data_IF_351360437151
#
_entry.id   IF_351360437151
#
_cell.length_a   1.000
_cell.length_b   1.000
_cell.length_c   1.000
_cell.angle_alpha   90.00
_cell.angle_beta   90.00
_cell.angle_gamma   90.00
#
_symmetry.space_group_name_H-M   'P 1'
#
loop_
_entity.id
_entity.type
_entity.pdbx_description
1 polymer ?
#
# COMPACT_ATOMS: atom_id res chain seq x y z
N UNK A 1 0.96 -0.62 -27.33
CA UNK A 1 0.47 -1.16 -26.54
C UNK A 1 -0.02 -0.08 -25.44
N UNK A 2 -1.01 0.35 -25.02
CA UNK A 2 -1.30 1.29 -24.00
C UNK A 2 -2.77 1.13 -22.89
N UNK A 3 -2.12 0.50 -21.61
CA UNK A 3 -2.97 0.45 -20.64
C UNK A 3 -3.05 0.75 -19.30
N UNK A 4 -4.03 1.31 -19.14
CA UNK A 4 -4.43 1.74 -17.83
C UNK A 4 -4.90 0.83 -16.34
N UNK A 5 -4.20 0.94 -15.54
CA UNK A 5 -4.20 0.11 -14.44
C UNK A 5 -4.90 1.36 -13.37
N UNK A 6 -6.19 0.84 -12.95
CA UNK A 6 -7.48 1.39 -12.03
C UNK A 6 -7.64 0.64 -10.65
N UNK A 7 -7.21 1.22 -9.59
CA UNK A 7 -7.73 1.14 -8.02
C UNK A 7 -8.80 1.92 -7.78
N UNK A 8 -9.89 1.52 -6.81
CA UNK A 8 -10.63 2.50 -6.67
C UNK A 8 -11.94 1.43 -5.48
N UNK A 9 -12.69 2.55 -5.05
CA UNK A 9 -14.27 1.86 -4.23
C UNK A 9 -13.65 1.13 -3.07
N UNK A 10 -12.25 1.25 -2.27
CA UNK A 10 -12.10 1.19 -1.30
C UNK A 10 -11.48 2.48 -0.25
N UNK A 11 -10.13 2.25 -0.37
CA UNK A 11 -9.18 3.50 0.29
C UNK A 11 -7.73 3.40 -0.99
N UNK A 12 -6.90 4.54 -0.71
CA UNK A 12 -6.19 4.74 -1.75
C UNK A 12 -6.33 4.73 -3.33
N UNK A 13 -7.32 5.03 -3.88
CA UNK A 13 -7.33 5.06 -5.38
C UNK A 13 -6.34 5.62 -5.83
N UNK A 14 -6.19 5.37 -7.18
CA UNK A 14 -4.68 4.99 -7.89
C UNK A 14 -4.73 4.98 -9.54
N UNK A 15 -4.27 5.70 -10.47
CA UNK A 15 -4.69 5.16 -12.08
C UNK A 15 -2.85 5.26 -12.27
N UNK A 16 -2.66 4.44 -13.28
CA UNK A 16 -1.37 3.85 -14.12
C UNK A 16 -1.18 3.73 -15.19
N UNK A 17 -0.76 4.06 -16.02
CA UNK A 17 -0.52 4.31 -17.54
C UNK A 17 1.12 3.57 -17.63
N UNK A 18 0.64 2.47 -18.40
CA UNK A 18 1.84 1.83 -19.06
C UNK A 18 1.89 2.04 -21.22
N UNK A 19 3.01 2.20 -21.05
CA UNK A 19 2.68 1.89 -22.71
C UNK A 19 3.92 1.22 -23.25
N UNK A 20 3.59 -0.10 -23.95
CA UNK A 20 4.65 -0.99 -24.31
C UNK A 20 5.61 -1.65 -23.00
N UNK A 21 4.79 -1.69 -22.18
CA UNK A 21 5.72 -2.31 -20.79
C UNK A 21 6.37 -1.60 -20.06
N UNK A 22 6.87 -0.40 -20.11
CA UNK A 22 7.05 0.64 -19.74
C UNK A 22 6.25 1.75 -18.65
N UNK A 23 6.70 1.50 -17.58
CA UNK A 23 5.83 2.79 -16.67
C UNK A 23 5.77 4.12 -16.92
N UNK A 24 4.62 4.42 -17.65
CA UNK A 24 4.87 6.11 -18.22
C UNK A 24 4.54 6.92 -17.20
N UNK A 25 3.77 6.64 -16.37
CA UNK A 25 2.11 7.75 -15.35
C UNK A 25 1.90 6.97 -14.69
N UNK A 26 2.28 7.05 -12.81
CA UNK A 26 1.13 6.81 -12.34
C UNK A 26 0.88 7.99 -11.05
N UNK A 27 -0.34 7.74 -10.44
CA UNK A 27 -0.21 8.51 -9.17
C UNK A 27 -1.67 8.28 -8.82
N UNK A 28 -2.22 8.79 -7.42
CA UNK A 28 -2.85 8.90 -6.08
C UNK A 28 -3.64 9.93 -6.11
N UNK A 29 -5.35 9.33 -6.55
CA UNK A 29 -6.49 10.59 -6.59
C UNK A 29 -6.01 11.41 -5.52
N UNK A 30 -5.82 10.97 -4.38
CA UNK A 30 -5.56 12.21 -3.19
C UNK A 30 -4.91 13.11 -2.98
N UNK A 31 -3.55 12.75 -3.61
CA UNK A 31 -3.26 13.94 -4.30
C UNK A 31 -3.19 15.11 -5.06
N UNK A 32 -4.56 14.94 -5.77
CA UNK A 32 -5.18 15.53 -6.97
C UNK A 32 -6.24 16.36 -6.02
N UNK A 33 -7.35 15.39 -5.27
CA UNK A 33 -8.63 15.68 -4.75
C UNK A 33 -8.24 16.93 -2.94
N UNK A 34 -6.75 16.21 -2.87
CA UNK A 34 -7.05 16.46 -1.12
C UNK A 34 -7.37 15.85 -0.42
N UNK A 35 -8.41 15.04 -0.30
CA UNK A 35 -8.96 14.06 0.22
C UNK A 35 -7.76 12.74 0.40
N UNK A 36 -7.52 12.73 2.03
CA UNK A 36 -6.81 11.84 2.03
C UNK A 36 -7.37 10.53 2.12
N UNK A 37 -6.75 9.35 1.60
CA UNK A 37 -7.15 7.78 1.48
C UNK A 37 -8.82 7.84 0.79
N UNK A 38 -8.35 9.02 -0.58
CA UNK A 38 -9.91 8.69 -1.21
C UNK A 38 -10.24 7.60 -2.04
N UNK A 39 -11.57 7.36 -1.83
CA UNK A 39 -11.87 6.06 -2.73
C UNK A 39 -12.85 6.09 -3.58
N UNK A 40 -12.86 7.43 -4.13
CA UNK A 40 -13.62 7.30 -5.52
C UNK A 40 -12.65 6.92 -6.35
N UNK A 41 -13.56 6.96 -7.80
CA UNK A 41 -12.92 6.67 -9.08
C UNK A 41 -12.00 7.64 -9.33
N UNK A 42 -10.44 7.36 -9.33
CA UNK A 42 -9.60 8.14 -9.48
C UNK A 42 -9.30 8.68 -10.79
N UNK A 43 -10.46 9.86 -11.38
CA UNK A 43 -10.78 10.91 -12.88
C UNK A 43 -9.50 11.48 -12.69
N UNK A 44 -8.93 12.29 -11.63
CA UNK A 44 -7.93 13.69 -12.14
C UNK A 44 -6.52 12.46 -12.01
N UNK A 45 -6.22 11.33 -11.18
CA UNK A 45 -5.14 10.57 -11.84
C UNK A 45 -5.27 10.17 -13.20
N UNK A 46 -6.55 9.24 -13.58
CA UNK A 46 -6.30 9.31 -14.92
C UNK A 46 -6.07 9.96 -15.79
N UNK A 47 -6.84 11.17 -16.05
CA UNK A 47 -6.16 12.39 -16.80
C UNK A 47 -4.71 12.97 -16.72
N UNK A 48 -4.10 12.91 -15.17
CA UNK A 48 -2.91 13.00 -15.21
C UNK A 48 -2.27 12.08 -16.09
N UNK A 49 -1.91 10.49 -16.24
CA UNK A 49 -1.62 9.74 -16.86
C UNK A 49 -2.01 9.85 -18.68
N UNK A 50 -3.22 10.35 -18.98
CA UNK A 50 -3.19 10.74 -20.52
C UNK A 50 -2.51 11.94 -20.64
N UNK A 51 -2.90 12.77 -20.02
CA UNK A 51 -1.89 14.01 -20.16
C UNK A 51 -0.13 14.00 -20.53
N UNK A 52 0.08 13.48 -19.07
CA UNK A 52 1.35 12.84 -19.37
C UNK A 52 1.98 12.17 -20.30
N UNK A 53 1.50 11.31 -20.92
CA UNK A 53 1.98 10.55 -21.94
C UNK A 53 1.36 11.18 -23.75
N UNK A 54 0.52 12.48 -23.42
CA UNK A 54 0.34 13.47 -24.52
C UNK A 54 -0.92 12.40 -25.62
N UNK A 55 -1.42 11.51 -24.97
CA UNK A 55 -2.41 10.50 -25.75
C UNK A 55 -4.14 10.52 -25.10
N UNK A 56 -5.23 10.49 -26.16
CA UNK A 56 -6.41 10.46 -25.95
C UNK A 56 -6.83 9.47 -25.24
N UNK A 57 -8.08 9.44 -24.94
CA UNK A 57 -8.82 8.25 -24.42
C UNK A 57 -9.13 7.14 -25.43
N UNK A 58 -9.03 7.43 -26.65
CA UNK A 58 -8.81 6.76 -27.85
C UNK A 58 -7.74 5.78 -27.85
N UNK A 59 -6.66 6.70 -27.85
CA UNK A 59 -5.32 5.67 -27.70
C UNK A 59 -5.17 4.85 -26.82
N UNK A 60 -5.86 4.38 -25.53
CA UNK A 60 -5.93 3.69 -24.77
C UNK A 60 -6.46 2.16 -25.39
N UNK A 61 -6.16 0.90 -25.53
CA UNK A 61 -6.65 -0.25 -25.85
C UNK A 61 -6.99 -0.76 -24.92
N UNK A 62 -6.67 -0.98 -23.52
CA UNK A 62 -7.38 -1.39 -22.34
C UNK A 62 -7.32 -0.61 -20.72
N UNK A 63 -8.18 -0.65 -20.04
CA UNK A 63 -8.57 -0.39 -18.73
C UNK A 63 -8.69 -1.42 -17.83
N UNK A 64 -8.13 -1.33 -17.15
CA UNK A 64 -7.71 -2.62 -16.27
C UNK A 64 -8.13 -2.38 -14.56
N UNK A 65 -9.23 -3.23 -13.45
CA UNK A 65 -9.46 -3.04 -12.68
C UNK A 65 -8.78 -4.16 -11.99
N UNK A 66 -8.41 -4.08 -10.29
CA UNK A 66 -7.26 -4.41 -9.77
C UNK A 66 -7.83 -5.70 -9.26
N UNK A 67 -9.03 -5.83 -8.75
CA UNK A 67 -10.14 -6.98 -8.20
C UNK A 67 -10.98 -7.15 -8.94
N UNK A 68 -11.80 -8.94 -8.68
CA UNK A 68 -12.59 -9.30 -9.46
C UNK A 68 -13.74 -9.57 -8.35
N UNK A 69 -14.68 -8.43 -8.71
CA UNK A 69 -15.58 -7.94 -7.86
C UNK A 69 -16.94 -8.98 -7.50
N UNK A 70 -16.86 -9.90 -8.32
CA UNK A 70 -17.89 -11.36 -7.99
C UNK A 70 -17.06 -12.11 -7.02
N UNK A 71 -16.26 -12.20 -6.76
CA UNK A 71 -15.36 -13.04 -6.24
C UNK A 71 -15.39 -12.53 -4.46
N UNK A 72 -14.86 -10.97 -4.53
CA UNK A 72 -14.96 -10.48 -3.22
C UNK A 72 -16.66 -10.47 -2.77
N UNK A 73 -17.74 -10.25 -3.64
CA UNK A 73 -19.20 -10.48 -3.61
C UNK A 73 -19.27 -11.87 -2.85
N UNK A 74 -18.63 -13.15 -3.10
CA UNK A 74 -19.09 -14.37 -2.86
C UNK A 74 -18.62 -14.64 -1.48
N UNK A 75 -17.21 -13.98 -1.14
CA UNK A 75 -16.54 -14.15 0.45
C UNK A 75 -17.57 -13.43 1.34
N UNK A 76 -18.20 -12.44 0.87
CA UNK A 76 -18.86 -11.33 2.48
C UNK A 76 -19.93 -12.28 2.66
N UNK A 77 -20.88 -12.87 1.30
CA UNK A 77 -21.70 -14.24 1.85
C UNK A 77 -21.29 -15.43 2.66
N UNK A 78 -20.31 -16.05 1.73
CA UNK A 78 -19.66 -17.07 3.30
C UNK A 78 -19.49 -16.78 4.03
N UNK A 79 -18.79 -15.76 4.46
CA UNK A 79 -18.26 -14.85 5.35
C UNK A 79 -19.34 -15.40 6.52
N UNK A 80 -20.33 -14.25 6.31
CA UNK A 80 -21.63 -14.21 7.13
C UNK A 80 -22.48 -15.44 7.48
N UNK A 81 -22.27 -16.62 6.63
CA UNK A 81 -22.73 -17.94 7.08
C UNK A 81 -21.88 -18.53 7.61
N UNK A 82 -20.20 -18.50 7.51
CA UNK A 82 -19.45 -18.84 8.49
C UNK A 82 -19.90 -18.61 10.29
N UNK A 83 -19.90 -17.36 9.88
CA UNK A 83 -19.72 -17.52 11.29
C UNK A 83 -21.85 -17.03 11.95
N UNK A 84 -22.26 -17.90 11.34
CA UNK A 84 -23.81 -17.82 11.87
C UNK A 84 -23.31 -18.37 13.68
N UNK A 85 -24.48 -18.05 14.04
CA UNK A 85 -25.68 -16.96 13.55
C UNK A 85 -25.11 -15.27 14.29
N UNK A 86 -24.37 -15.07 14.63
CA UNK A 86 -23.77 -13.59 14.82
C UNK A 86 -23.67 -13.11 13.52
N UNK A 87 -23.22 -13.76 12.48
CA UNK A 87 -23.10 -13.12 11.39
C UNK A 87 -24.35 -12.90 10.48
N UNK A 88 -25.31 -13.65 10.42
CA UNK A 88 -27.01 -13.13 10.16
C UNK A 88 -27.04 -11.71 10.50
N UNK A 89 -26.90 -11.23 11.45
CA UNK A 89 -27.18 -9.93 11.69
C UNK A 89 -26.51 -8.42 10.71
N UNK A 90 -25.25 -9.07 10.39
CA UNK A 90 -24.51 -8.36 9.36
C UNK A 90 -25.02 -8.36 8.11
N UNK A 91 -25.26 -10.03 7.77
CA UNK A 91 -25.86 -10.14 6.22
C UNK A 91 -26.85 -9.13 5.86
N UNK A 92 -27.70 -8.96 6.85
CA UNK A 92 -29.30 -8.48 6.63
C UNK A 92 -29.04 -6.87 6.82
N UNK A 93 -27.95 -6.76 7.18
CA UNK A 93 -27.87 -4.94 7.41
C UNK A 93 -26.67 -4.36 5.82
N UNK A 94 -26.11 -5.65 5.59
CA UNK A 94 -24.90 -5.42 5.00
C UNK A 94 -25.33 -5.73 3.52
N UNK A 95 -25.63 -6.31 3.25
CA UNK A 95 -26.41 -7.15 2.04
C UNK A 95 -27.42 -6.31 1.04
N UNK A 96 -28.62 -5.35 1.47
CA UNK A 96 -28.96 -4.38 0.57
C UNK A 96 -28.04 -3.27 0.00
N UNK A 97 -27.00 -2.99 0.27
CA UNK A 97 -25.76 -2.04 0.34
C UNK A 97 -25.19 -2.86 -0.93
N UNK A 98 -24.48 -3.62 -0.37
CA UNK A 98 -23.66 -4.97 -1.58
C UNK A 98 -24.48 -5.30 -2.75
N UNK A 99 -25.75 -5.02 -2.42
CA UNK A 99 -26.67 -5.66 -3.63
C UNK A 99 -26.49 -4.37 -4.75
N UNK A 100 -26.44 -3.49 -4.24
CA UNK A 100 -26.83 -1.71 -4.99
C UNK A 100 -25.48 -1.10 -5.27
N UNK A 101 -24.35 -1.36 -4.80
CA UNK A 101 -23.29 -0.84 -4.85
C UNK A 101 -22.59 -1.57 -5.57
N UNK A 102 -22.12 -2.76 -5.37
CA UNK A 102 -20.86 -3.98 -5.68
C UNK A 102 -21.00 -4.87 -6.94
N UNK A 103 -22.23 -5.27 -6.96
CA UNK A 103 -23.07 -6.14 -8.07
C UNK A 103 -22.89 -5.12 -9.32
N UNK A 104 -23.35 -3.79 -8.73
CA UNK A 104 -22.83 -2.70 -10.05
C UNK A 104 -21.50 -2.33 -10.27
N UNK A 105 -20.91 -3.03 -9.40
CA UNK A 105 -18.92 -2.06 -9.82
C UNK A 105 -18.59 -2.27 -10.70
N UNK A 106 -18.72 -3.04 -11.70
CA UNK A 106 -18.44 -2.83 -13.38
C UNK A 106 -19.54 -2.36 -14.21
N UNK A 107 -20.59 -1.74 -13.77
CA UNK A 107 -21.92 -0.20 -14.06
C UNK A 107 -20.91 0.84 -14.08
N UNK A 108 -20.62 0.85 -12.29
CA UNK A 108 -19.80 2.27 -11.78
C UNK A 108 -18.66 2.44 -12.24
N UNK A 109 -17.84 1.63 -12.70
CA UNK A 109 -16.45 1.66 -13.97
C UNK A 109 -16.73 2.22 -15.00
N UNK A 110 -17.78 1.90 -15.53
CA UNK A 110 -18.57 1.84 -17.11
C UNK A 110 -19.18 3.34 -16.87
N UNK A 111 -19.36 3.78 -16.30
CA UNK A 111 -20.38 5.14 -15.62
C UNK A 111 -19.43 6.11 -15.61
N UNK A 112 -18.27 5.94 -14.43
CA UNK A 112 -17.02 6.80 -14.74
C UNK A 112 -16.30 7.15 -15.60
N UNK A 113 -15.67 5.78 -16.44
CA UNK A 113 -15.31 6.06 -17.71
C UNK A 113 -15.61 6.43 -18.69
N UNK A 114 -16.82 6.63 -18.81
CA UNK A 114 -18.14 7.41 -19.72
C UNK A 114 -18.01 8.71 -19.42
N UNK A 115 -17.59 8.92 -18.47
CA UNK A 115 -17.55 10.50 -17.76
C UNK A 115 -16.18 11.04 -18.23
N UNK A 116 -15.42 10.65 -18.67
CA UNK A 116 -13.93 10.63 -19.22
C UNK A 116 -13.89 11.11 -20.79
N UNK A 117 -14.91 10.16 -21.02
CA UNK A 117 -14.73 10.26 -22.87
C UNK A 117 -16.29 9.03 -23.28
N UNK A 118 -17.32 9.79 -23.61
CA UNK A 118 -18.80 9.58 -23.89
C UNK A 118 -18.30 8.46 -25.11
N UNK A 119 -17.42 8.55 -26.19
CA UNK A 119 -17.57 7.93 -27.47
C UNK A 119 -16.91 6.83 -27.30
N UNK A 120 -16.23 6.38 -26.52
CA UNK A 120 -15.06 5.36 -26.66
C UNK A 120 -15.56 4.44 -26.13
N UNK A 121 -15.48 3.21 -26.80
CA UNK A 121 -15.88 1.84 -26.52
C UNK A 121 -15.19 1.39 -25.27
N UNK A 122 -15.84 1.72 -24.16
CA UNK A 122 -14.98 1.14 -22.55
C UNK A 122 -15.41 -0.17 -22.48
N UNK A 123 -16.31 -0.59 -23.12
CA UNK A 123 -16.95 -1.94 -22.68
C UNK A 123 -16.38 -2.93 -23.09
N UNK A 124 -15.74 -2.98 -24.55
CA UNK A 124 -14.64 -3.89 -25.19
C UNK A 124 -13.25 -3.56 -24.27
N UNK A 125 -12.88 -2.38 -23.73
CA UNK A 125 -11.94 -2.46 -23.29
C UNK A 125 -10.75 -2.56 -21.57
N UNK A 126 -12.55 -2.64 -20.66
CA UNK A 126 -12.36 -3.26 -19.36
C UNK A 126 -12.14 -4.47 -19.21
N UNK A 127 -11.02 -4.65 -18.32
CA UNK A 127 -10.75 -5.87 -17.98
C UNK A 127 -10.39 -5.75 -16.53
N UNK A 128 -10.40 -7.21 -15.99
CA UNK A 128 -10.13 -7.31 -14.28
C UNK A 128 -9.13 -8.19 -14.02
N UNK A 129 -8.52 -7.72 -13.48
CA UNK A 129 -7.33 -8.37 -12.39
C UNK A 129 -7.65 -9.01 -11.42
N UNK A 130 -7.04 -9.93 -10.58
CA UNK A 130 -7.12 -10.95 -9.17
C UNK A 130 -6.35 -9.73 -7.97
N UNK A 131 -6.72 -9.25 -6.93
CA UNK A 131 -6.29 -8.38 -6.09
C UNK A 131 -4.61 -9.09 -5.71
N UNK A 132 -4.02 -10.01 -5.56
CA UNK A 132 -3.06 -10.89 -5.30
C UNK A 132 -1.92 -10.79 -6.37
N UNK A 133 -2.80 -11.16 -7.56
CA UNK A 133 -1.85 -11.31 -8.88
C UNK A 133 -2.06 -9.40 -9.32
N UNK A 134 -2.02 -8.58 -9.13
CA UNK A 134 -2.01 -7.26 -9.62
C UNK A 134 -0.97 -6.62 -8.14
N UNK A 135 -0.66 -6.96 -7.24
CA UNK A 135 0.43 -6.67 -5.85
C UNK A 135 1.44 -7.25 -6.53
N UNK A 136 1.34 -8.64 -6.99
CA UNK A 136 2.44 -10.04 -7.47
C UNK A 136 2.98 -9.29 -8.45
N UNK A 137 1.98 -9.04 -9.12
CA UNK A 137 2.65 -8.36 -10.40
C UNK A 137 3.06 -6.57 -10.44
N UNK A 138 2.87 -5.81 -9.62
CA UNK A 138 3.23 -4.68 -9.37
C UNK A 138 4.45 -4.63 -8.51
N UNK A 139 5.17 -6.03 -8.24
CA UNK A 139 6.60 -5.92 -7.69
C UNK A 139 7.39 -6.83 -8.47
N UNK A 140 6.62 -7.63 -8.93
CA UNK A 140 8.11 -8.26 -9.90
C UNK A 140 8.09 -7.83 -11.15
N UNK A 141 7.35 -7.45 -12.31
CA UNK A 141 7.74 -6.76 -13.54
C UNK A 141 8.79 -5.28 -13.67
N UNK A 142 8.93 -4.59 -12.23
CA UNK A 142 9.50 -3.25 -12.47
C UNK A 142 10.44 -4.12 -11.80
N UNK A 143 10.72 -5.06 -11.11
CA UNK A 143 12.19 -5.56 -10.34
C UNK A 143 12.83 -5.87 -11.07
N UNK A 144 14.35 -5.53 -11.17
CA UNK A 144 15.25 -5.93 -11.87
C UNK A 144 15.94 -7.48 -12.11
N UNK A 145 14.51 -8.44 -11.40
CA UNK A 145 15.02 -9.69 -11.70
C UNK A 145 14.17 -10.24 -12.51
N UNK A 146 15.19 -11.23 -13.55
CA UNK A 146 14.54 -12.42 -13.97
C UNK A 146 13.33 -13.07 -13.53
N UNK A 147 13.84 -13.90 -12.35
CA UNK A 147 13.46 -14.74 -11.81
C UNK A 147 13.30 -14.54 -10.33
N UNK A 148 12.29 -14.38 -9.20
CA UNK A 148 12.13 -14.57 -8.17
C UNK A 148 10.92 -14.71 -7.57
N UNK A 149 11.25 -14.91 -5.85
CA UNK A 149 10.07 -15.47 -5.15
C UNK A 149 9.16 -14.10 -5.33
N UNK A 150 7.94 -14.24 -5.37
CA UNK A 150 7.16 -13.27 -4.62
C UNK A 150 6.18 -13.31 -3.76
N UNK A 151 6.15 -12.40 -2.62
CA UNK A 151 5.15 -12.67 -1.54
C UNK A 151 4.39 -11.45 -0.86
N UNK A 152 3.45 -11.66 -1.39
CA UNK A 152 2.16 -10.78 -1.00
C UNK A 152 1.55 -10.74 0.17
N UNK A 153 1.40 -9.83 1.17
CA UNK A 153 1.08 -9.66 2.33
C UNK A 153 0.52 -8.42 2.57
N UNK A 154 -1.32 -8.44 2.97
CA UNK A 154 -1.96 -7.70 2.81
C UNK A 154 -3.51 -7.82 3.65
N UNK A 155 -3.47 -6.98 3.97
CA UNK A 155 -5.33 -7.25 4.71
C UNK A 155 -6.38 -7.97 4.26
N UNK A 156 -6.76 -8.12 3.13
CA UNK A 156 -7.74 -8.95 2.71
C UNK A 156 -7.91 -8.41 0.86
N UNK A 157 -7.77 -9.74 0.30
CA UNK A 157 -8.00 -9.24 -1.51
C UNK A 157 -9.65 -9.77 -1.34
N UNK A 158 -9.97 -10.43 -2.36
CA UNK A 158 -10.95 -11.39 -2.97
C UNK A 158 -11.37 -12.33 -1.54
N UNK A 159 -10.07 -13.10 -1.64
CA UNK A 159 -10.24 -13.98 -0.47
C UNK A 159 -8.73 -14.51 0.35
N UNK A 160 -7.61 -14.47 -0.79
CA UNK A 160 -6.22 -14.19 -0.21
C UNK A 160 -6.06 -12.86 0.58
N UNK A 161 -5.51 -13.33 1.84
CA UNK A 161 -4.78 -12.28 2.93
C UNK A 161 -2.99 -12.26 2.50
N UNK A 162 -2.39 -13.46 1.99
CA UNK A 162 -1.12 -13.60 2.02
C UNK A 162 -1.17 -14.53 0.41
N UNK A 163 -0.44 -14.37 -0.05
CA UNK A 163 -0.39 -14.88 -1.27
C UNK A 163 1.46 -15.10 -1.39
N UNK A 164 1.94 -16.43 -1.55
CA UNK A 164 3.14 -16.85 -2.33
C UNK A 164 3.52 -17.41 -3.90
N UNK A 165 4.35 -16.82 -4.91
CA UNK A 165 4.45 -17.48 -5.82
C UNK A 165 5.92 -17.11 -6.46
N UNK A 166 6.00 -17.44 -8.05
CA UNK A 166 6.62 -17.60 -8.35
C UNK A 166 6.83 -16.62 -9.81
N UNK A 167 7.94 -15.56 -9.50
CA UNK A 167 7.38 -15.09 -11.07
C UNK A 167 9.29 -15.67 -11.85
N UNK A 168 9.15 -16.12 -13.09
CA UNK A 168 10.00 -16.54 -13.95
C UNK A 168 9.75 -15.67 -15.84
N UNK A 169 10.50 -14.63 -16.06
CA UNK A 169 10.58 -14.07 -17.60
C UNK A 169 8.88 -13.26 -17.21
N UNK A 170 8.05 -13.70 -18.41
CA UNK A 170 6.74 -12.69 -18.33
C UNK A 170 5.97 -13.04 -17.76
N UNK A 171 6.19 -14.58 -16.69
CA UNK A 171 5.21 -15.49 -16.06
C UNK A 171 5.45 -15.02 -14.83
N UNK A 172 4.08 -15.35 -14.21
CA UNK A 172 3.67 -15.45 -12.10
C UNK A 172 3.06 -16.22 -12.11
N UNK A 173 3.38 -17.28 -11.24
CA UNK A 173 2.41 -18.69 -11.10
C UNK A 173 2.47 -18.15 -9.44
N UNK A 174 1.15 -17.80 -8.86
CA UNK A 174 1.19 -18.12 -7.29
C UNK A 174 0.78 -19.43 -7.02
N UNK A 175 1.38 -20.01 -5.88
CA UNK A 175 1.55 -21.17 -5.48
C UNK A 175 0.97 -21.80 -4.13
N UNK A 176 0.45 -20.50 -3.47
CA UNK A 176 0.50 -20.72 -2.49
C UNK A 176 -0.56 -19.62 -1.82
N UNK A 177 -1.76 -19.98 -0.78
CA UNK A 177 -2.52 -19.02 -0.29
C UNK A 177 -2.80 -19.00 1.44
N UNK A 178 -3.07 -17.93 2.13
CA UNK A 178 -3.28 -17.88 3.06
C UNK A 178 -4.74 -17.02 2.66
N UNK A 179 -6.06 -17.83 2.98
CA UNK A 179 -7.18 -16.95 2.92
C UNK A 179 -8.17 -16.46 4.13
N UNK A 180 -8.48 -15.15 4.12
CA UNK A 180 -9.93 -14.97 5.06
C UNK A 180 -10.33 -15.63 5.44
N UNK A 181 -10.61 -15.86 7.00
CA UNK A 181 -10.35 -14.71 7.86
C UNK A 181 -9.01 -14.35 8.71
N UNK A 182 -7.78 -15.50 8.10
CA UNK A 182 -6.51 -15.30 8.51
C UNK A 182 -5.78 -14.51 7.77
N UNK A 183 -5.64 -13.45 8.44
CA UNK A 183 -4.54 -12.02 7.93
C UNK A 183 -3.53 -11.66 8.49
N UNK A 184 -2.59 -11.44 8.56
CA UNK A 184 -1.17 -10.60 9.58
C UNK A 184 -1.85 -9.23 9.04
N UNK A 185 -2.41 -8.82 8.18
CA UNK A 185 -2.43 -7.25 7.92
C UNK A 185 -3.78 -7.23 9.09
N UNK A 186 -4.74 -7.67 8.55
CA UNK A 186 -5.99 -7.13 9.91
C UNK A 186 -5.26 -8.19 11.80
N UNK A 187 -4.21 -8.74 11.87
CA UNK A 187 -3.81 -9.39 13.14
C UNK A 187 -3.45 -7.74 13.53
N UNK A 188 -2.38 -7.03 12.62
CA UNK A 188 -2.22 -5.68 12.91
C UNK A 188 -2.59 -4.77 13.17
N UNK A 189 -3.43 -4.74 12.54
CA UNK A 189 -4.55 -3.55 12.42
C UNK A 189 -5.50 -3.54 13.54
N UNK A 190 -5.52 -4.53 14.01
CA UNK A 190 -6.35 -5.34 15.47
C UNK A 190 -5.54 -4.47 17.02
N UNK A 191 -4.43 -4.86 16.34
CA UNK A 191 -3.33 -4.05 17.16
C UNK A 191 -3.65 -2.31 17.50
N UNK A 192 -3.48 -1.88 16.33
CA UNK A 192 -3.57 -0.19 15.42
C UNK A 192 -5.15 0.28 16.11
N UNK A 193 -6.27 -0.86 16.21
CA UNK A 193 -7.46 -0.04 16.75
C UNK A 193 -7.20 -0.38 18.11
N UNK A 194 -6.41 -1.27 19.00
CA UNK A 194 -6.56 -1.44 20.09
C UNK A 194 -5.84 -0.50 20.68
N UNK A 195 -4.60 0.10 20.62
CA UNK A 195 -3.98 1.13 20.89
C UNK A 195 -4.64 2.61 20.33
N UNK A 196 -5.99 2.75 19.96
CA UNK A 196 -6.76 4.03 20.02
C UNK A 196 -6.79 4.62 18.35
N UNK A 197 -5.78 3.97 17.28
CA UNK A 197 -5.09 4.50 16.28
C UNK A 197 -6.48 3.85 14.84
N UNK A 198 -6.91 4.86 14.05
CA UNK A 198 -7.55 4.42 12.93
C UNK A 198 -7.04 3.30 12.03
N UNK A 199 -7.74 2.48 11.95
CA UNK A 199 -7.43 1.53 11.18
C UNK A 199 -7.16 1.81 8.99
N UNK A 200 -6.73 1.20 9.12
CA UNK A 200 -5.98 0.92 7.17
C UNK A 200 -5.65 3.08 7.16
N UNK A 201 -5.30 3.55 8.52
CA UNK A 201 -4.25 4.75 8.02
C UNK A 201 -3.51 5.03 9.31
N UNK A 202 -3.36 4.12 10.25
CA UNK A 202 -2.53 4.46 11.45
C UNK A 202 -1.81 2.91 11.78
N UNK A 203 -1.54 2.17 11.29
CA UNK A 203 -0.67 0.75 11.57
C UNK A 203 0.84 1.83 10.94
N UNK A 204 1.42 2.66 10.74
CA UNK A 204 2.42 2.97 10.07
C UNK A 204 2.88 3.65 11.80
N UNK A 205 1.77 4.18 12.52
CA UNK A 205 1.67 4.87 13.88
C UNK A 205 2.63 3.40 15.03
N UNK A 206 1.72 2.61 14.82
CA UNK A 206 1.98 1.45 15.91
C UNK A 206 3.54 1.19 15.73
N UNK A 207 3.40 0.81 14.47
CA UNK A 207 5.45 0.64 14.04
C UNK A 207 6.01 1.40 14.54
N UNK A 208 5.83 3.14 14.33
CA UNK A 208 6.83 3.78 15.22
C UNK A 208 6.24 4.00 16.43
N UNK A 209 5.63 3.58 16.50
CA UNK A 209 5.29 3.64 18.83
C UNK A 209 6.07 1.97 19.21
N UNK A 210 6.25 0.98 18.54
CA UNK A 210 6.65 0.00 18.55
C UNK A 210 8.66 0.01 19.42
N UNK A 211 9.48 1.30 19.05
CA UNK A 211 10.94 1.20 19.74
C UNK A 211 10.76 1.55 20.97
N UNK A 212 9.52 2.28 21.40
CA UNK A 212 9.57 2.47 23.06
C UNK A 212 8.50 1.92 23.37
N UNK A 213 8.20 0.57 23.39
CA UNK A 213 8.35 -0.56 24.18
C UNK A 213 8.96 -1.64 24.32
N UNK A 214 8.39 -2.52 24.88
CA UNK A 214 9.09 -3.87 24.89
C UNK A 214 8.40 -5.60 24.63
N UNK A 215 8.35 -6.28 23.71
CA UNK A 215 8.01 -7.00 23.56
C UNK A 215 7.26 -8.25 25.14
N UNK A 216 6.85 -7.74 25.70
CA UNK A 216 6.29 -8.30 26.72
C UNK A 216 5.17 -9.21 26.57
N UNK A 217 4.18 -9.08 25.48
CA UNK A 217 2.99 -9.89 25.12
C UNK A 217 3.27 -10.79 23.60
N UNK A 218 4.38 -10.63 23.14
CA UNK A 218 4.71 -11.29 22.34
C UNK A 218 4.38 -12.91 22.49
N UNK A 219 4.90 -13.17 23.21
CA UNK A 219 4.65 -14.59 23.76
C UNK A 219 3.34 -15.07 23.99
N UNK A 220 2.47 -14.05 24.32
CA UNK A 220 1.01 -14.12 24.45
C UNK A 220 0.39 -14.13 23.42
N UNK A 221 0.56 -13.62 22.50
CA UNK A 221 -0.09 -13.25 20.79
C UNK A 221 0.32 -14.85 20.42
N UNK A 222 1.63 -15.43 20.63
CA UNK A 222 1.94 -16.50 19.97
C UNK A 222 1.12 -17.76 20.10
N UNK A 223 0.81 -17.65 21.24
CA UNK A 223 -0.34 -18.37 22.58
C UNK A 223 -1.46 -18.80 22.40
N UNK A 224 -2.03 -17.54 21.90
CA UNK A 224 -3.43 -17.71 21.33
C UNK A 224 -4.11 -16.55 20.56
N UNK A 225 -3.60 -15.80 19.99
CA UNK A 225 -4.03 -14.98 18.88
C UNK A 225 -3.62 -15.78 17.58
N UNK A 226 -2.36 -15.77 17.29
CA UNK A 226 -2.00 -17.05 16.17
C UNK A 226 -1.37 -18.32 16.23
N UNK A 227 -1.38 -19.22 15.49
CA UNK A 227 -0.80 -20.16 15.44
C UNK A 227 0.33 -20.05 14.20
N UNK A 228 1.60 -20.03 14.40
CA UNK A 228 2.61 -19.84 13.27
C UNK A 228 3.56 -21.32 13.10
N UNK A 229 2.98 -21.65 11.90
CA UNK A 229 3.58 -23.33 11.79
C UNK A 229 5.29 -23.17 11.18
N UNK A 230 6.10 -23.76 10.82
CA UNK A 230 7.02 -23.31 10.62
C UNK A 230 7.54 -23.22 9.65
N UNK A 231 6.91 -23.59 8.21
CA UNK A 231 6.98 -23.12 6.81
C UNK A 231 6.18 -21.53 7.13
N UNK A 232 5.84 -21.09 8.17
CA UNK A 232 5.19 -19.41 8.17
C UNK A 232 4.00 -19.34 7.62
N UNK A 233 3.07 -20.66 7.71
CA UNK A 233 1.73 -20.41 7.52
C UNK A 233 0.92 -20.07 8.58
N UNK A 234 0.20 -19.49 9.07
CA UNK A 234 -0.41 -19.71 10.49
C UNK A 234 -1.84 -19.28 10.14
N UNK A 235 -2.74 -19.36 11.56
CA UNK A 235 -4.29 -19.26 11.41
C UNK A 235 -4.16 -18.74 12.94
N UNK A 236 -5.70 -17.76 12.58
CA UNK A 236 -5.78 -16.98 13.81
C UNK A 236 -6.80 -17.60 14.69
N UNK A 237 -6.89 -17.36 15.88
CA UNK A 237 -7.87 -17.43 16.73
C UNK A 237 -9.02 -16.78 16.83
N UNK A 238 -10.16 -16.81 15.96
CA UNK A 238 -11.05 -15.73 15.59
C UNK A 238 -11.60 -15.70 16.52
N UNK A 239 -11.79 -16.42 17.76
CA UNK A 239 -12.66 -16.24 18.63
C UNK A 239 -12.30 -14.60 19.55
N UNK A 240 -11.14 -14.18 19.27
CA UNK A 240 -10.80 -12.92 19.77
C UNK A 240 -10.69 -11.72 19.19
N UNK A 241 -11.86 -11.63 17.59
CA UNK A 241 -11.73 -10.79 16.78
C UNK A 241 -13.21 -10.47 16.41
N UNK A 242 -13.56 -9.66 15.79
CA UNK A 242 -14.87 -9.05 15.95
C UNK A 242 -15.13 -8.53 14.20
N UNK A 243 -13.88 -8.53 13.44
CA UNK A 243 -13.96 -7.88 11.74
C UNK A 243 -14.94 -8.78 11.30
N UNK A 244 -14.95 -9.88 11.30
CA UNK A 244 -15.63 -10.56 10.60
C UNK A 244 -16.94 -10.38 10.51
N UNK A 245 -18.07 -10.13 11.23
CA UNK A 245 -18.94 -10.00 12.23
C UNK A 245 -19.58 -8.64 12.60
N UNK A 246 -18.99 -7.82 12.87
CA UNK A 246 -18.99 -6.65 13.88
C UNK A 246 -18.27 -5.13 13.05
N UNK A 247 -18.63 -4.28 13.57
CA UNK A 247 -18.08 -2.90 13.18
C UNK A 247 -16.65 -2.46 13.94
N UNK A 248 -16.42 -3.55 14.49
CA UNK A 248 -14.80 -3.42 15.56
C UNK A 248 -13.54 -4.52 15.23
N UNK A 249 -12.55 -4.40 15.14
CA UNK A 249 -11.43 -5.22 15.18
C UNK A 249 -11.45 -6.77 16.13
N UNK A 250 -11.59 -6.07 17.82
CA UNK A 250 -11.30 -6.83 18.57
C UNK A 250 -12.73 -6.92 19.25
N UNK A 251 -12.80 -7.45 20.68
CA UNK A 251 -13.43 -7.80 21.38
C UNK A 251 -13.34 -8.39 22.96
N UNK A 252 -14.23 -8.53 23.91
CA UNK A 252 -14.05 -8.33 25.32
C UNK A 252 -13.30 -9.82 25.72
N UNK A 253 -12.77 -10.91 24.74
CA UNK A 253 -12.14 -12.11 24.84
C UNK A 253 -10.26 -11.39 24.88
N UNK A 254 -10.45 -10.73 23.99
CA UNK A 254 -9.32 -9.55 23.57
C UNK A 254 -9.20 -8.47 24.89
N UNK A 255 -9.68 -8.11 25.42
CA UNK A 255 -9.33 -6.81 26.61
C UNK A 255 -9.21 -8.08 27.79
N UNK A 256 -9.68 -8.84 28.05
CA UNK A 256 -9.20 -10.01 29.06
C UNK A 256 -8.00 -10.62 28.89
N UNK A 257 -7.28 -10.70 27.86
CA UNK A 257 -6.50 -11.38 27.32
C UNK A 257 -5.26 -10.54 27.68
N UNK A 258 -5.56 -8.79 27.36
CA UNK A 258 -4.77 -7.44 27.58
C UNK A 258 -4.79 -6.47 28.84
N UNK A 259 -5.69 -7.00 29.49
CA UNK A 259 -5.71 -6.75 30.88
C UNK A 259 -6.38 -5.90 30.86
N UNK A 260 -7.47 -4.98 30.20
CA UNK A 260 -8.18 -4.02 29.58
C UNK A 260 -8.98 -3.74 28.63
N UNK A 261 -9.73 -2.10 28.48
CA UNK A 261 -10.24 -2.16 27.26
C UNK A 261 -9.40 -1.57 25.75
N UNK A 262 -9.93 -1.99 25.26
CA UNK A 262 -9.29 -0.73 23.88
C UNK A 262 -8.53 0.56 24.34
N UNK A 263 -7.87 1.02 23.99
CA UNK A 263 -7.30 2.53 23.80
C UNK A 263 -8.40 3.92 23.31
N UNK A 264 -8.99 4.52 23.90
CA UNK A 264 -9.66 5.50 23.63
C UNK A 264 -8.60 6.56 22.66
N UNK A 265 -9.25 7.44 21.72
CA UNK A 265 -8.14 7.99 21.08
C UNK A 265 -7.55 9.48 21.44
N UNK A 266 -8.41 10.06 22.12
CA UNK A 266 -8.60 11.03 23.59
C UNK A 266 -7.34 10.68 24.90
N UNK A 267 -7.19 9.47 24.75
CA UNK A 267 -6.42 9.07 26.40
C UNK A 267 -4.83 9.50 26.07
N UNK A 268 -3.98 9.42 27.40
CA UNK A 268 -2.77 9.37 26.42
C UNK A 268 -1.94 8.03 26.51
N UNK A 269 -0.89 7.63 25.82
CA UNK A 269 -0.27 6.70 25.27
C UNK A 269 0.49 6.32 26.50
N UNK A 270 0.45 5.09 26.82
CA UNK A 270 1.04 4.51 28.68
C UNK A 270 2.55 3.58 28.12
N UNK A 271 3.25 3.19 28.70
CA UNK A 271 3.71 2.00 28.52
C UNK A 271 2.97 0.41 28.10
N UNK A 272 2.18 -0.03 28.66
CA UNK A 272 1.31 -0.92 28.04
C UNK A 272 1.66 -0.98 26.54
N UNK A 273 0.79 0.77 26.32
CA UNK A 273 0.36 0.53 24.48
C UNK A 273 1.67 0.17 23.70
N UNK A 274 2.87 1.17 24.12
CA UNK A 274 4.18 0.69 23.72
C UNK A 274 4.84 -0.85 23.75
N UNK A 275 4.48 -1.01 24.62
CA UNK A 275 4.31 -2.83 24.91
C UNK A 275 3.85 -3.80 24.25
N UNK A 276 2.83 -3.45 23.87
CA UNK A 276 1.74 -3.78 22.91
C UNK A 276 2.28 -3.75 21.67
N UNK A 277 2.65 -2.39 21.11
CA UNK A 277 2.96 -2.21 19.74
C UNK A 277 4.35 -2.72 19.10
N UNK A 278 5.15 -3.27 20.88
CA UNK A 278 6.73 -3.86 20.52
C UNK A 278 6.05 -5.34 19.97
N UNK A 279 5.32 -5.67 20.46
CA UNK A 279 5.32 -7.27 21.02
C UNK A 279 4.41 -8.06 19.76
N UNK A 280 3.62 -6.79 18.82
CA UNK A 280 2.62 -7.30 18.06
C UNK A 280 4.10 -7.18 16.43
N UNK A 281 4.80 -5.99 16.53
CA UNK A 281 6.06 -5.57 15.79
C UNK A 281 7.08 -7.12 15.59
N UNK A 282 7.29 -7.22 16.72
CA UNK A 282 7.72 -8.63 17.01
C UNK A 282 7.50 -9.69 16.10
N UNK A 283 6.14 -10.26 16.59
CA UNK A 283 5.31 -11.11 16.21
C UNK A 283 5.15 -11.56 14.06
N UNK A 284 5.19 -10.01 13.99
CA UNK A 284 4.68 -9.64 12.75
C UNK A 284 6.20 -10.20 11.71
N UNK A 285 7.27 -9.46 12.64
CA UNK A 285 8.71 -9.92 11.98
C UNK A 285 9.39 -11.54 11.95
N UNK A 286 8.53 -12.40 13.10
CA UNK A 286 8.73 -13.64 12.99
C UNK A 286 7.76 -14.45 12.15
N UNK A 287 6.54 -13.91 11.81
CA UNK A 287 5.80 -14.53 10.72
C UNK A 287 6.63 -14.14 9.39
N UNK A 288 6.70 -13.32 9.33
CA UNK A 288 7.37 -12.78 7.73
C UNK A 288 8.52 -13.25 7.47
N UNK A 289 9.47 -13.45 8.32
CA UNK A 289 10.63 -13.86 8.22
C UNK A 289 10.29 -15.33 7.98
N UNK A 290 9.49 -16.21 8.94
CA UNK A 290 9.71 -17.65 8.62
C UNK A 290 9.12 -18.15 7.32
N UNK A 291 7.65 -17.18 6.74
CA UNK A 291 7.60 -17.15 5.09
C UNK A 291 8.48 -17.02 4.48
N UNK A 292 9.66 -16.29 4.46
CA UNK A 292 10.91 -15.89 3.48
C UNK A 292 11.44 -16.98 3.57
N UNK A 293 12.34 -17.25 5.02
CA UNK A 293 12.97 -18.34 5.06
C UNK A 293 12.65 -19.73 4.25
N UNK A 294 11.13 -20.09 4.58
CA UNK A 294 10.96 -21.32 4.30
C UNK A 294 11.05 -21.28 2.35
N UNK A 295 10.06 -20.41 1.95
CA UNK A 295 10.01 -19.84 0.50
C UNK A 295 11.46 -20.05 0.04
N UNK A 296 12.76 -19.43 0.68
CA UNK A 296 14.16 -19.48 0.10
C UNK A 296 14.67 -20.90 -0.10
N UNK A 297 14.49 -21.82 0.94
CA UNK A 297 14.50 -23.01 1.34
C UNK A 297 14.05 -23.76 0.21
N UNK A 298 12.43 -24.00 -0.39
CA UNK A 298 11.85 -24.32 -0.57
C UNK A 298 12.21 -24.29 -2.63
N UNK A 299 12.01 -23.08 -2.94
CA UNK A 299 12.62 -22.86 -3.97
C UNK A 299 14.23 -22.61 -4.46
N UNK A 300 14.86 -22.66 -3.79
CA UNK A 300 16.01 -22.34 -4.37
C UNK A 300 16.73 -21.24 -4.68
N UNK A 301 15.74 -19.96 -4.30
CA UNK A 301 16.05 -18.57 -5.49
C UNK A 301 16.30 -17.81 -4.52
N UNK A 302 17.27 -16.55 -4.91
CA UNK A 302 18.04 -15.80 -3.73
C UNK A 302 17.36 -14.38 -4.44
N UNK A 303 16.26 -14.23 -5.49
CA UNK A 303 15.59 -12.60 -5.31
C UNK A 303 14.17 -13.41 -4.71
N UNK A 304 13.77 -12.07 -3.81
CA UNK A 304 12.47 -11.41 -3.32
C UNK A 304 11.87 -10.65 -4.13
N UNK A 305 10.84 -10.56 -4.26
CA UNK A 305 9.62 -9.45 -4.48
C UNK A 305 8.85 -9.14 -3.26
N UNK A 306 8.96 -8.20 -2.57
CA UNK A 306 7.45 -8.13 -1.76
C UNK A 306 6.78 -6.91 -2.34
N UNK A 307 5.41 -6.99 -1.90
CA UNK A 307 4.09 -6.31 -1.78
C UNK A 307 2.45 -6.48 -1.27
N UNK A 308 1.68 -5.85 -0.87
CA UNK A 308 0.83 -5.33 -0.14
C UNK A 308 1.19 -4.94 0.70
N UNK A 309 -0.24 -4.54 1.72
CA UNK A 309 -0.12 -3.69 2.53
C UNK A 309 1.14 -3.51 4.22
N UNK A 310 1.55 -4.78 4.26
CA UNK A 310 2.26 -5.50 4.98
C UNK A 310 3.69 -5.45 4.84
N UNK A 311 3.76 -5.01 3.40
CA UNK A 311 4.86 -5.26 2.83
C UNK A 311 5.58 -3.20 3.33
N UNK A 312 4.57 -2.51 3.56
CA UNK A 312 5.25 -1.20 3.92
C UNK A 312 6.18 -0.73 5.10
N UNK A 313 6.03 -2.49 5.82
CA UNK A 313 6.29 -2.64 7.36
C UNK A 313 8.37 -2.72 7.05
N UNK A 314 8.84 -1.42 7.32
CA UNK A 314 10.28 -1.24 7.14
C UNK A 314 10.78 -1.99 8.36
N UNK A 315 11.03 -1.89 9.19
CA UNK A 315 11.46 -3.20 10.69
C UNK A 315 11.71 -4.86 10.36
N UNK A 316 10.41 -5.15 9.80
CA UNK A 316 10.55 -6.00 8.87
C UNK A 316 11.26 -6.76 8.20
N UNK A 317 10.86 -5.76 6.76
CA UNK A 317 11.97 -5.73 5.94
C UNK A 317 13.40 -5.31 6.22
N UNK A 318 14.02 -4.65 7.10
CA UNK A 318 14.85 -4.45 7.57
C UNK A 318 15.89 -5.80 8.35
N UNK A 319 15.48 -6.55 9.33
CA UNK A 319 15.34 -7.83 9.05
C UNK A 319 15.41 -9.21 7.87
N UNK A 320 14.64 -8.96 7.41
CA UNK A 320 14.50 -9.95 6.23
C UNK A 320 15.99 -9.27 5.65
N UNK A 321 16.17 -8.49 5.01
CA UNK A 321 17.56 -8.14 4.34
C UNK A 321 18.82 -8.71 5.67
N UNK A 322 18.65 -8.63 6.45
CA UNK A 322 19.97 -9.07 7.41
C UNK A 322 19.81 -10.29 7.50
N UNK A 323 18.72 -11.22 7.40
CA UNK A 323 18.74 -12.78 7.69
C UNK A 323 19.48 -13.61 6.89
N UNK A 324 19.67 -12.94 5.24
CA UNK A 324 20.56 -13.13 4.29
C UNK A 324 19.88 -14.49 3.93
N UNK A 325 18.82 -14.57 3.47
CA UNK A 325 18.12 -15.97 2.95
C UNK A 325 17.95 -16.00 1.56
N UNK A 326 17.80 -14.08 1.24
CA UNK A 326 18.00 -13.89 -0.53
C UNK A 326 19.09 -12.81 -0.80
N UNK A 327 19.60 -12.94 -1.57
CA UNK A 327 20.78 -11.83 -1.85
C UNK A 327 20.52 -10.57 -2.01
N UNK A 328 19.16 -10.45 -2.86
CA UNK A 328 18.30 -9.07 -2.92
C UNK A 328 16.76 -9.17 -2.73
N UNK A 329 16.69 -7.89 -2.27
CA UNK A 329 15.21 -7.88 -1.76
C UNK A 329 14.48 -6.81 -2.63
N UNK A 330 13.49 -6.86 -3.90
CA UNK A 330 13.17 -5.68 -4.28
C UNK A 330 11.56 -5.33 -3.38
N UNK A 331 11.07 -4.52 -3.08
CA UNK A 331 9.84 -3.67 -2.33
C UNK A 331 9.17 -2.94 -2.93
N UNK A 332 7.77 -3.24 -3.97
CA UNK A 332 7.05 -2.06 -4.17
C UNK A 332 6.93 -1.03 -3.56
N UNK A 333 7.28 0.46 -4.11
CA UNK A 333 7.10 1.61 -3.61
C UNK A 333 5.45 2.01 -3.06
N UNK A 334 4.86 1.63 -3.99
CA UNK A 334 3.26 1.54 -3.49
C UNK A 334 3.00 0.41 -3.38
N UNK A 335 3.25 -0.66 -2.66
CA UNK A 335 3.01 -1.84 -1.76
C UNK A 335 1.78 -1.88 -1.44
N UNK A 336 0.57 -0.59 -1.24
CA UNK A 336 -0.44 -1.33 -0.71
C UNK A 336 -1.80 -1.00 -2.04
N UNK A 337 -3.26 -0.65 -1.80
CA UNK A 337 -3.92 -0.78 -3.13
C UNK A 337 -3.76 -0.11 -4.14
N UNK A 338 -3.04 1.16 -3.81
CA UNK A 338 -2.62 1.96 -4.84
C UNK A 338 -1.92 1.51 -6.46
N UNK A 339 -0.59 0.63 -5.78
CA UNK A 339 0.16 -0.47 -6.51
C UNK A 339 -0.57 -1.16 -7.04
N UNK A 340 -1.97 -1.73 -6.43
CA UNK A 340 -2.93 -2.85 -7.67
C UNK A 340 -3.12 -2.11 -8.96
N UNK A 341 -2.92 -0.73 -9.26
CA UNK A 341 -3.33 -0.24 -10.49
C UNK A 341 -2.51 -0.50 -11.45
N UNK A 342 -1.19 0.03 -10.67
CA UNK A 342 0.14 -0.63 -11.58
C UNK A 342 0.42 -2.02 -11.95
N UNK A 343 0.14 -2.94 -10.98
CA UNK A 343 -0.11 -4.22 -11.04
C UNK A 343 -0.90 -4.80 -12.04
N UNK A 344 -2.54 -4.04 -12.36
CA UNK A 344 -3.26 -4.98 -13.14
C UNK A 344 -2.92 -4.47 -14.30
N UNK A 345 -2.51 -3.23 -14.64
CA UNK A 345 -1.75 -2.66 -16.05
C UNK A 345 -0.98 -3.89 -16.53
N UNK A 346 0.22 -4.15 -15.69
CA UNK A 346 1.53 -4.85 -16.33
C UNK A 346 0.48 -6.53 -16.49
N UNK A 347 0.05 -7.08 -15.21
CA UNK A 347 -0.50 -8.28 -15.93
C UNK A 347 -1.39 -7.94 -16.78
N UNK A 348 -2.04 -7.28 -17.13
CA UNK A 348 -2.90 -7.18 -18.56
C UNK A 348 -2.07 -7.21 -20.01
N UNK A 349 -0.73 -6.51 -20.04
CA UNK A 349 -0.02 -5.98 -20.67
C UNK A 349 1.16 -7.71 -20.88
N UNK A 350 1.45 -8.35 -19.84
CA UNK A 350 2.52 -9.70 -20.01
C UNK A 350 1.97 -10.95 -20.00
N UNK A 351 0.74 -10.96 -19.14
CA UNK A 351 -0.63 -12.31 -18.85
C UNK A 351 -1.41 -12.41 -19.72
N UNK A 352 -2.03 -11.15 -20.34
CA UNK A 352 -3.50 -11.88 -21.02
C UNK A 352 -2.62 -10.95 -22.66
N UNK A 353 -2.14 -10.30 -22.88
CA UNK A 353 -1.76 -9.63 -23.84
C UNK A 353 -0.55 -10.47 -24.43
N UNK A 354 0.31 -11.42 -23.98
CA UNK A 354 0.84 -12.09 -23.98
C UNK A 354 2.90 -11.60 -24.25
N UNK A 355 2.61 -10.48 -23.91
CA UNK A 355 3.92 -9.50 -24.56
C UNK A 355 4.81 -9.97 -23.46
N UNK A 356 6.57 -10.13 -24.16
CA UNK A 356 7.67 -10.37 -23.60
C UNK A 356 7.65 -9.33 -22.77
N UNK A 357 8.25 -9.88 -21.46
CA UNK A 357 9.04 -8.76 -20.28
C UNK A 357 10.84 -8.57 -20.67
N UNK A 358 10.86 -7.32 -20.66
CA UNK A 358 12.10 -6.87 -21.08
C UNK A 358 12.84 -6.59 -19.59
N UNK A 359 13.60 -7.07 -19.03
CA UNK A 359 14.57 -7.19 -17.14
C UNK A 359 14.94 -5.77 -17.37
N UNK A 360 14.54 -4.60 -16.74
CA UNK A 360 15.77 -3.03 -16.59
C UNK A 360 16.59 -3.65 -15.42
N UNK A 361 17.91 -3.89 -15.48
CA UNK A 361 18.59 -3.96 -14.49
C UNK A 361 19.44 -2.93 -13.93
N UNK A 362 19.34 -1.56 -14.23
CA UNK A 362 19.37 -0.61 -13.86
C UNK A 362 18.76 1.07 -13.69
N UNK A 363 18.25 1.83 -12.87
CA UNK A 363 17.83 1.48 -11.30
C UNK A 363 16.70 0.15 -11.24
N UNK A 364 15.81 0.05 -11.56
CA UNK A 364 15.18 -0.92 -11.67
C UNK A 364 13.76 -0.20 -13.21
N UNK A 365 12.45 -0.50 -13.00
CA UNK A 365 11.71 -0.57 -13.95
C UNK A 365 10.81 0.74 -13.40
N UNK A 366 10.75 0.75 -11.97
CA UNK A 366 10.09 2.20 -10.84
C UNK A 366 10.02 3.44 -11.58
N UNK A 367 11.38 4.17 -12.24
CA UNK A 367 11.92 5.30 -12.10
C UNK A 367 12.26 6.04 -11.11
N UNK A 368 12.47 5.24 -10.00
CA UNK A 368 12.65 5.74 -8.57
C UNK A 368 11.61 6.00 -7.95
N UNK A 369 10.23 5.35 -8.33
CA UNK A 369 8.98 5.88 -8.04
C UNK A 369 8.48 7.31 -8.20
N UNK A 370 9.08 8.36 -9.59
CA UNK A 370 8.92 9.66 -9.73
C UNK A 370 7.83 9.44 -11.07
N UNK A 371 7.00 9.14 -10.68
CA UNK A 371 5.88 9.08 -11.58
C UNK A 371 4.53 9.71 -11.43
N UNK A 372 4.37 10.32 -10.83
CA UNK A 372 3.15 11.48 -10.25
C UNK A 372 3.76 13.03 -11.46
N UNK A 373 3.14 14.03 -11.19
CA UNK A 373 3.17 15.49 -11.85
C UNK A 373 4.33 16.02 -11.65
N UNK A 374 4.82 16.22 -12.56
CA UNK A 374 5.75 17.49 -12.68
C UNK A 374 5.05 19.27 -12.81
N UNK A 375 6.05 20.07 -12.67
CA UNK A 375 5.23 21.31 -13.21
C UNK A 375 6.91 22.06 -13.55
N UNK A 376 5.79 22.89 -14.36
CA UNK A 376 6.82 23.87 -15.36
C UNK A 376 7.16 24.83 -13.95
N UNK A 377 8.44 26.01 -15.25
CA UNK A 377 8.95 27.72 -14.36
C UNK A 377 7.54 28.16 -14.27
N UNK A 378 6.67 28.32 -15.31
CA UNK A 378 5.46 29.22 -15.41
C UNK A 378 4.97 28.60 -14.46
N UNK A 379 4.42 27.56 -14.02
CA UNK A 379 3.37 27.05 -13.31
C UNK A 379 3.83 27.42 -11.98
N UNK A 380 4.88 27.24 -11.61
CA UNK A 380 5.50 27.92 -10.14
C UNK A 380 5.55 29.25 -10.15
N UNK A 381 5.81 29.85 -10.90
CA UNK A 381 5.64 31.26 -10.76
C UNK A 381 4.07 32.14 -10.64
N UNK A 382 3.47 31.12 -11.29
CA UNK A 382 2.21 31.79 -11.39
C UNK A 382 1.59 31.40 -9.91
N UNK A 383 1.60 29.98 -9.14
CA UNK A 383 0.91 29.87 -8.61
C UNK A 383 1.39 30.62 -7.18
N UNK A 384 3.01 30.82 -6.95
CA UNK A 384 3.46 32.02 -6.01
C UNK A 384 3.81 33.05 -6.51
N UNK A 385 3.12 33.59 -7.26
CA UNK A 385 2.26 35.29 -7.85
C UNK A 385 0.88 35.38 -6.99
N UNK A 386 0.22 34.03 -7.44
CA UNK A 386 -1.38 34.13 -7.15
C UNK A 386 -1.30 34.15 -5.34
N UNK A 387 -0.32 33.35 -4.91
CA UNK A 387 -0.41 33.25 -4.02
C UNK A 387 0.33 34.75 -2.93
N UNK A 388 0.63 35.62 -3.52
CA UNK A 388 1.50 36.72 -3.08
C UNK A 388 3.15 36.55 -2.42
N UNK A 389 3.14 35.57 -2.71
CA UNK A 389 4.84 34.98 -2.67
C UNK A 389 5.57 35.86 -2.46
N UNK A 390 6.34 36.00 -2.21
CA UNK A 390 7.93 37.01 -2.04
C UNK A 390 9.06 35.50 -2.51
N UNK A 391 9.44 35.26 -3.60
CA UNK A 391 10.38 34.36 -3.68
C UNK A 391 11.42 35.16 -4.99
N UNK A 392 12.60 34.33 -5.01
CA UNK A 392 13.80 34.67 -5.55
C UNK A 392 14.24 33.87 -6.29
N UNK A 393 14.42 33.71 -7.91
CA UNK A 393 15.01 32.70 -8.59
C UNK A 393 16.33 32.42 -8.91
N UNK A 394 16.99 31.27 -8.25
CA UNK A 394 18.57 30.42 -8.51
C UNK A 394 18.56 29.75 -9.23
N UNK A 395 19.10 29.97 -10.49
CA UNK A 395 19.06 29.69 -12.11
C UNK A 395 20.19 28.46 -12.10
N UNK A 396 21.34 28.28 -10.90
CA UNK A 396 22.13 27.16 -11.10
C UNK A 396 21.49 26.22 -9.69
N UNK A 397 21.15 24.92 -10.25
CA UNK A 397 21.35 24.29 -9.48
C UNK A 397 22.43 23.79 -8.30
N UNK A 398 23.62 24.10 -8.61
CA UNK A 398 24.90 24.25 -7.27
C UNK A 398 24.23 25.07 -5.99
N UNK A 399 23.91 26.38 -6.76
CA UNK A 399 23.59 27.31 -6.11
C UNK A 399 22.62 27.10 -5.03
N UNK A 400 21.65 26.28 -5.69
CA UNK A 400 20.39 26.16 -4.72
C UNK A 400 20.52 24.81 -3.97
N UNK A 401 21.25 23.88 -4.21
CA UNK A 401 21.76 22.78 -3.54
C UNK A 401 22.18 23.43 -2.36
N UNK A 402 23.28 24.35 -2.40
CA UNK A 402 24.01 24.94 -1.68
C UNK A 402 23.50 25.95 -0.35
N UNK A 403 22.06 26.28 -1.25
CA UNK A 403 21.54 27.53 -0.59
C UNK A 403 20.71 26.40 0.60
N UNK A 404 20.05 25.57 0.30
CA UNK A 404 19.27 24.57 1.00
C UNK A 404 20.26 23.47 2.12
N UNK A 405 21.57 23.57 1.73
CA UNK A 405 22.19 22.91 2.42
C UNK A 405 23.17 23.57 3.93
N UNK A 406 22.98 24.93 3.30
CA UNK A 406 23.37 25.99 4.25
C UNK A 406 21.79 26.11 5.64
N UNK A 407 20.67 26.64 4.87
CA UNK A 407 19.87 26.25 5.80
C UNK A 407 19.54 25.09 6.52
N UNK A 408 19.83 23.98 5.98
CA UNK A 408 19.81 22.80 6.87
C UNK A 408 21.31 22.82 7.80
N UNK A 409 21.98 23.03 7.55
CA UNK A 409 23.17 22.97 8.76
C UNK A 409 23.18 24.28 9.53
N UNK A 410 22.30 25.52 9.25
CA UNK A 410 21.57 26.47 9.98
C UNK A 410 20.74 26.06 11.26
N UNK A 411 20.00 24.38 11.09
CA UNK A 411 18.99 24.09 11.60
C UNK A 411 17.41 24.20 11.49
N UNK A 412 17.24 24.74 9.60
CA UNK A 412 16.15 25.02 9.49
C UNK A 412 15.56 24.26 8.70
N UNK A 413 14.10 24.21 8.83
CA UNK A 413 13.45 23.01 8.24
C UNK A 413 13.21 23.62 6.85
N UNK A 414 13.46 22.99 5.39
CA UNK A 414 13.36 23.24 4.16
C UNK A 414 12.29 22.47 3.29
N UNK A 415 11.10 23.21 3.19
CA UNK A 415 10.53 22.56 2.52
C UNK A 415 10.94 22.36 0.88
N UNK A 416 11.29 21.00 0.33
CA UNK A 416 11.70 20.55 -1.27
C UNK A 416 10.65 20.29 -1.83
N UNK A 417 10.26 20.94 -3.15
CA UNK A 417 9.59 20.42 -3.95
C UNK A 417 10.43 20.68 -5.36
N UNK A 418 10.48 19.65 -6.15
CA UNK A 418 10.93 19.41 -7.23
C UNK A 418 10.60 18.38 -8.62
N UNK A 419 10.74 17.93 -9.46
CA UNK A 419 10.37 17.33 -10.63
C UNK A 419 9.15 16.58 -10.61
N UNK A 420 9.24 15.57 -10.96
CA UNK A 420 8.33 14.77 -11.24
C UNK A 420 7.66 14.02 -9.68
N UNK A 421 6.73 14.00 -9.09
CA UNK A 421 6.07 13.84 -8.03
C UNK A 421 6.34 11.81 -7.49
N UNK A 422 6.58 11.55 -6.17
CA UNK A 422 6.79 10.03 -5.60
C UNK A 422 5.40 9.53 -5.90
N UNK A 423 4.90 8.19 -6.48
CA UNK A 423 3.96 7.46 -6.56
C UNK A 423 4.21 6.75 -5.03
N UNK A 424 3.45 5.98 -4.13
CA UNK A 424 2.87 5.67 -2.91
C UNK A 424 3.29 6.79 -1.92
N UNK A 425 3.29 6.08 -0.42
CA UNK A 425 3.23 6.83 0.35
C UNK A 425 4.24 7.72 1.29
N UNK A 426 5.73 7.47 0.84
CA UNK A 426 6.67 8.04 1.16
C UNK A 426 7.40 9.33 0.18
N UNK A 427 7.80 10.30 0.94
CA UNK A 427 8.07 11.58 0.03
C UNK A 427 9.80 11.01 0.04
N UNK A 428 10.33 11.12 -1.04
CA UNK A 428 11.92 10.39 -1.48
C UNK A 428 12.72 11.79 -2.25
N UNK A 429 12.39 12.88 -2.08
CA UNK A 429 13.11 14.28 -2.20
C UNK A 429 12.51 15.11 -3.43
N UNK A 430 11.15 14.53 -3.58
CA UNK A 430 10.31 15.37 -4.83
C UNK A 430 9.21 15.87 -4.00
N UNK A 431 9.04 15.99 -2.83
CA UNK A 431 7.85 16.30 -2.18
C UNK A 431 8.08 16.36 -1.08
N UNK A 432 8.86 16.85 -0.03
CA UNK A 432 9.54 16.88 0.57
C UNK A 432 9.82 17.91 2.10
N UNK A 433 9.84 17.31 3.00
CA UNK A 433 10.48 18.35 4.23
C UNK A 433 11.67 18.15 4.76
N UNK A 434 12.95 18.93 4.35
CA UNK A 434 13.94 18.29 4.87
C UNK A 434 14.62 18.97 6.16
N UNK A 435 15.32 18.27 6.85
CA UNK A 435 15.79 18.68 8.35
C UNK A 435 17.34 18.39 8.05
N UNK A 436 17.72 18.86 9.19
CA UNK A 436 19.88 17.81 9.65
C UNK A 436 19.30 16.96 10.11
N UNK A 437 19.98 15.87 10.11
CA UNK A 437 20.06 14.66 10.70
C UNK A 437 21.18 14.36 11.74
N UNK A 438 21.89 15.44 12.39
CA UNK A 438 22.73 15.76 13.33
C UNK A 438 22.37 16.20 14.41
N UNK A 439 20.83 17.27 14.03
CA UNK A 439 20.03 18.04 15.22
C UNK A 439 19.67 16.81 16.18
N UNK A 440 19.73 17.35 17.42
CA UNK A 440 19.20 16.20 18.41
C UNK A 440 17.55 16.49 18.92
N UNK A 441 17.51 17.99 18.52
CA UNK A 441 15.72 18.37 18.62
C UNK A 441 15.59 19.10 16.99
N UNK A 442 15.89 18.43 15.97
CA UNK A 442 14.88 18.44 14.61
C UNK A 442 13.84 17.76 14.84
N UNK A 443 13.92 16.56 14.99
CA UNK A 443 12.72 15.47 14.89
C UNK A 443 11.33 16.27 16.05
N UNK A 444 11.81 17.06 17.29
CA UNK A 444 10.90 17.53 18.00
C UNK A 444 10.00 18.52 17.17
N UNK A 445 11.18 19.50 16.88
CA UNK A 445 10.90 20.92 15.95
C UNK A 445 9.86 20.54 14.93
N UNK A 446 10.12 19.70 14.09
CA UNK A 446 8.89 19.05 13.11
C UNK A 446 7.92 18.15 13.22
N UNK A 447 7.84 17.31 14.52
CA UNK A 447 6.84 16.97 15.21
C UNK A 447 5.80 17.81 15.58
N UNK A 448 6.46 18.84 16.51
CA UNK A 448 5.44 19.66 17.04
C UNK A 448 5.16 21.27 16.62
N UNK A 449 5.88 21.81 16.16
CA UNK A 449 5.65 23.08 15.39
C UNK A 449 5.34 23.16 14.01
N UNK A 450 5.93 21.89 13.19
CA UNK A 450 5.41 21.85 11.46
C UNK A 450 4.25 21.23 11.18
N UNK A 451 4.37 20.06 11.81
CA UNK A 451 3.63 18.78 11.14
C UNK A 451 2.36 18.21 12.47
N UNK A 452 2.46 19.27 13.85
CA UNK A 452 1.32 19.21 15.03
C UNK A 452 1.17 17.46 14.59
N UNK A 453 1.94 16.64 14.96
CA UNK A 453 1.77 15.26 15.36
C UNK A 453 2.94 14.40 16.87
N UNK A 454 2.52 13.36 17.06
CA UNK A 454 3.08 13.14 17.89
C UNK A 454 4.35 13.22 18.00
N UNK A 455 4.93 13.09 19.49
CA UNK A 455 5.79 13.17 19.73
C UNK A 455 6.92 12.09 19.14
N UNK A 456 7.05 11.08 19.36
CA UNK A 456 7.40 9.70 19.33
C UNK A 456 7.73 9.70 17.34
N UNK A 457 7.38 10.24 16.36
CA UNK A 457 7.00 10.21 15.10
C UNK A 457 8.12 10.89 14.51
#
# INVERSE_FOLDING_TARGET
MRIIGVSCFYHDSAAALIEDGRIVAAAQEERFTRKKHDDAFPAKAFRYCLDEAGIGPADIDHVVFYEKPFIKFERLIETYLMFAPRGFGSFLKAMPLWLKEKLFLKRLLFENLREIDPDADWRSKLLFSEHHLSHAASAFYPSPFDRAVILTMDGVGEWATTSAGIGDGSRIRIEREIRFPHSLGLLYSAFTYYTGFKVNSGEYKVMGLAPYGEPKFSKLILENLIDVQQDGSFRLDMSYFDYCTGLRMTNAKFDALFGGPARKPDELLTQRHMDLAASIQDVTEIVVSRMASHLARQTGMRNLCLAGGVALNCVANGKLLRQGDFDQIWIQPAAGDAGGALGAALAAYHLHAGKPREVQTAPDGMSGSYLGPAFSRHDIEAALSAAGARFTWIEKDADLVKCAAEALAEGKAVGWMQGRMEFGPRALGNRSILGDPRSPTMQKLLNLKVKFRESFR
#
